data_IF_726802813087
#
_entry.id   IF_726802813087
#
_cell.length_a   1.000
_cell.length_b   1.000
_cell.length_c   1.000
_cell.angle_alpha   90.00
_cell.angle_beta   90.00
_cell.angle_gamma   90.00
#
_symmetry.space_group_name_H-M   'P 1'
#
loop_
_entity.id
_entity.type
_entity.pdbx_description
1 polymer ?
#
# COMPACT_ATOMS: atom_id res chain seq x y z
N UNK A 1 -6.68 28.39 38.97
CA UNK A 1 -7.56 29.08 37.84
C UNK A 1 -6.94 29.70 36.91
N UNK A 2 -5.44 30.51 37.34
CA UNK A 2 -5.35 31.21 36.10
C UNK A 2 -4.25 30.22 35.41
N UNK A 3 -3.48 29.53 36.00
CA UNK A 3 -2.76 28.58 35.11
C UNK A 3 -3.29 27.43 33.86
N UNK A 4 -4.67 27.71 34.06
CA UNK A 4 -5.29 27.06 33.17
C UNK A 4 -5.55 27.37 32.06
N UNK A 5 -5.73 28.52 31.96
CA UNK A 5 -6.40 29.72 30.85
C UNK A 5 -4.86 29.89 29.92
N UNK A 6 -3.68 30.38 31.02
CA UNK A 6 -2.69 30.60 30.04
C UNK A 6 -1.58 29.67 29.58
N UNK A 7 -2.23 28.67 30.17
CA UNK A 7 -1.00 27.26 29.79
C UNK A 7 -1.53 26.43 28.41
N UNK A 8 -3.02 26.82 28.22
CA UNK A 8 -3.45 25.77 27.31
C UNK A 8 -2.97 26.47 25.42
N UNK A 9 -3.13 27.69 25.49
CA UNK A 9 -2.21 27.96 24.50
C UNK A 9 -0.38 27.39 23.86
N UNK A 10 0.04 27.45 25.14
CA UNK A 10 1.30 27.19 25.05
C UNK A 10 1.49 25.60 24.67
N UNK A 11 0.79 25.08 25.44
CA UNK A 11 0.62 23.56 25.59
C UNK A 11 -0.23 22.68 24.12
N UNK A 12 -0.80 23.81 23.68
CA UNK A 12 -1.31 23.38 22.00
C UNK A 12 -0.36 23.79 21.47
N UNK A 13 0.46 24.55 21.32
CA UNK A 13 1.69 24.80 20.63
C UNK A 13 3.09 24.02 20.25
N UNK A 14 2.98 23.42 21.64
CA UNK A 14 4.21 22.51 22.04
C UNK A 14 3.63 21.00 21.85
N UNK A 15 2.35 20.83 21.85
CA UNK A 15 1.89 19.74 20.92
C UNK A 15 1.43 19.58 19.28
N UNK A 16 1.05 20.88 18.70
CA UNK A 16 1.55 20.65 17.20
C UNK A 16 2.98 20.72 16.86
N UNK A 17 3.81 21.54 17.32
CA UNK A 17 4.98 21.50 17.10
C UNK A 17 5.62 19.75 17.44
N UNK A 18 5.46 19.14 18.49
CA UNK A 18 5.62 17.62 18.45
C UNK A 18 4.91 16.50 17.78
N UNK A 19 3.74 17.38 17.13
CA UNK A 19 3.23 16.28 15.80
C UNK A 19 3.47 16.82 15.08
N UNK A 20 4.01 17.82 14.40
CA UNK A 20 4.72 18.31 13.61
C UNK A 20 6.02 17.35 13.10
N UNK A 21 6.93 17.85 13.96
CA UNK A 21 8.13 16.94 13.65
C UNK A 21 8.02 15.78 14.44
N UNK A 22 6.91 14.76 14.66
CA UNK A 22 6.72 13.37 14.39
C UNK A 22 5.85 12.85 12.71
N UNK A 23 5.37 14.36 12.62
CA UNK A 23 4.75 13.91 11.48
C UNK A 23 5.54 14.15 9.66
N UNK A 24 6.50 15.27 10.10
CA UNK A 24 8.05 15.04 9.31
C UNK A 24 8.64 13.87 8.94
N UNK A 25 9.07 12.95 10.10
CA UNK A 25 9.80 11.52 9.81
C UNK A 25 8.91 10.72 9.27
N UNK A 26 7.33 10.74 9.12
CA UNK A 26 6.68 9.64 8.65
C UNK A 26 6.34 10.38 7.29
N UNK A 27 6.31 11.39 6.71
CA UNK A 27 5.65 12.09 5.79
C UNK A 27 6.52 12.25 4.78
N UNK A 28 6.63 11.80 3.33
CA UNK A 28 8.02 12.48 2.54
C UNK A 28 7.51 13.82 1.69
N UNK A 29 6.33 14.83 2.28
CA UNK A 29 6.06 15.62 1.46
C UNK A 29 4.33 16.21 1.83
N UNK A 30 4.43 17.42 2.03
CA UNK A 30 2.82 18.19 2.55
C UNK A 30 1.81 17.74 0.87
N UNK A 31 3.04 18.06 -0.04
CA UNK A 31 2.18 18.00 -1.06
C UNK A 31 3.12 16.91 -1.97
N UNK A 32 2.25 16.45 -3.22
CA UNK A 32 2.83 15.41 -4.17
C UNK A 32 4.10 16.04 -5.21
N UNK A 33 4.45 17.16 -5.43
CA UNK A 33 5.65 17.99 -5.70
C UNK A 33 6.67 18.39 -5.01
N UNK A 34 6.60 18.48 -3.79
CA UNK A 34 7.58 18.41 -2.43
C UNK A 34 8.11 16.65 -2.66
N UNK A 35 6.98 15.53 -2.16
CA UNK A 35 7.47 14.17 -2.13
C UNK A 35 8.27 13.84 -3.40
N UNK A 36 7.69 14.11 -4.45
CA UNK A 36 8.81 13.86 -5.86
C UNK A 36 10.01 14.41 -5.40
N UNK A 37 9.99 15.80 -4.96
CA UNK A 37 11.89 16.16 -5.19
C UNK A 37 12.72 16.03 -3.44
N UNK A 38 12.01 15.34 -2.91
CA UNK A 38 12.55 14.76 -1.65
C UNK A 38 12.86 13.45 -2.09
N UNK A 39 12.20 12.45 -2.54
CA UNK A 39 12.42 11.29 -2.84
C UNK A 39 14.13 11.13 -4.17
N UNK A 40 14.07 12.05 -5.25
CA UNK A 40 15.29 11.92 -5.59
C UNK A 40 16.83 11.42 -4.70
N UNK A 41 17.22 11.72 -3.75
CA UNK A 41 18.49 11.57 -2.89
C UNK A 41 18.24 9.91 -2.56
N UNK A 42 17.20 9.26 -2.28
CA UNK A 42 17.27 7.75 -2.53
C UNK A 42 16.63 6.92 -3.81
N UNK A 43 16.08 7.79 -4.59
CA UNK A 43 16.17 7.56 -5.82
C UNK A 43 17.48 6.96 -6.61
N UNK A 44 18.27 8.20 -6.23
CA UNK A 44 19.91 7.99 -6.58
C UNK A 44 20.41 6.45 -6.64
N UNK A 45 20.05 6.10 -4.77
CA UNK A 45 20.42 5.16 -4.96
C UNK A 45 19.69 3.91 -5.06
N UNK A 46 19.06 3.94 -5.93
CA UNK A 46 18.44 2.87 -6.36
C UNK A 46 16.89 2.18 -5.46
N UNK A 47 16.59 3.28 -4.84
CA UNK A 47 14.89 3.19 -4.25
C UNK A 47 13.84 3.14 -5.40
N UNK A 48 13.21 2.74 -4.87
CA UNK A 48 11.82 3.07 -5.83
C UNK A 48 10.52 3.74 -4.93
N UNK A 49 10.06 4.33 -5.58
CA UNK A 49 8.55 4.97 -4.86
C UNK A 49 7.17 4.53 -4.90
N UNK A 50 6.30 4.33 -4.27
CA UNK A 50 4.82 3.99 -4.21
C UNK A 50 4.28 5.15 -3.60
N UNK A 51 3.44 6.49 -3.93
CA UNK A 51 2.83 7.44 -3.14
C UNK A 51 1.78 7.29 -2.45
N UNK A 52 1.40 7.41 -1.55
CA UNK A 52 0.12 7.15 -0.94
C UNK A 52 0.11 8.52 -0.19
N UNK A 53 -1.20 9.34 -0.99
CA UNK A 53 -1.96 10.39 -1.06
C UNK A 53 -2.98 10.67 0.30
N UNK A 54 -2.73 10.83 1.49
CA UNK A 54 -2.74 10.35 2.96
C UNK A 54 -4.77 11.10 2.88
N UNK A 55 -5.57 9.93 3.15
CA UNK A 55 -7.18 10.46 3.39
C UNK A 55 -7.58 9.02 3.21
N UNK A 56 -8.37 8.71 3.51
CA UNK A 56 -9.23 7.53 3.92
C UNK A 56 -10.84 7.93 4.62
N UNK A 57 -11.60 6.76 4.18
CA UNK A 57 -12.41 6.68 4.72
C UNK A 57 -13.87 7.85 4.54
N UNK A 58 -13.88 8.35 3.77
CA UNK A 58 -14.66 9.18 3.20
C UNK A 58 -15.86 9.79 3.70
N UNK A 59 -16.50 10.70 4.14
CA UNK A 59 -17.81 10.37 5.24
C UNK A 59 -18.58 11.14 4.24
N UNK A 60 -18.66 12.21 2.80
CA UNK A 60 -19.54 12.29 2.20
C UNK A 60 -19.15 12.30 0.95
N UNK A 61 -19.80 12.80 -0.08
CA UNK A 61 -19.32 12.87 -1.39
C UNK A 61 -18.51 13.88 -1.86
N UNK A 62 -18.66 15.17 -1.08
CA UNK A 62 -18.02 16.08 -1.07
C UNK A 62 -16.11 15.52 -0.75
N UNK A 63 -15.86 14.70 0.52
CA UNK A 63 -14.53 14.19 0.53
C UNK A 63 -14.49 13.31 -0.32
N UNK A 64 -14.87 12.35 -0.77
CA UNK A 64 -15.18 11.40 -1.91
C UNK A 64 -14.20 12.36 -3.26
N UNK A 65 -14.58 13.44 -3.65
CA UNK A 65 -14.73 14.17 -4.48
C UNK A 65 -13.36 14.50 -4.84
N UNK A 66 -13.47 15.25 -3.16
CA UNK A 66 -11.76 15.34 -2.84
C UNK A 66 -10.48 14.92 -3.04
N UNK A 67 -10.89 13.64 -2.30
CA UNK A 67 -9.48 12.51 -2.81
C UNK A 67 -9.38 11.89 -3.85
N UNK A 68 -10.87 12.08 -4.91
CA UNK A 68 -10.49 11.52 -6.95
C UNK A 68 -9.66 12.34 -7.06
N UNK A 69 -10.18 14.07 -6.79
CA UNK A 69 -8.97 15.09 -7.62
C UNK A 69 -7.45 15.16 -6.68
N UNK A 70 -7.45 14.76 -6.28
CA UNK A 70 -5.68 14.74 -5.26
C UNK A 70 -5.41 13.35 -5.88
N UNK A 71 -5.71 12.31 -6.01
CA UNK A 71 -5.48 11.11 -6.73
C UNK A 71 -4.79 11.34 -8.19
N UNK A 72 -5.91 12.21 -9.20
CA UNK A 72 -5.64 12.28 -10.16
C UNK A 72 -4.73 13.07 -10.37
N UNK A 73 -4.41 13.97 -9.53
CA UNK A 73 -3.62 15.09 -9.26
C UNK A 73 -1.87 14.68 -9.28
N UNK A 74 -2.08 13.47 -8.10
CA UNK A 74 -0.82 13.28 -8.38
C UNK A 74 -0.73 11.97 -9.30
N UNK A 75 -1.50 11.41 -10.00
CA UNK A 75 -0.99 10.55 -10.65
C UNK A 75 -0.47 11.52 -12.14
N UNK A 76 -0.74 12.55 -12.60
CA UNK A 76 0.19 13.44 -13.38
C UNK A 76 1.27 14.01 -12.82
N UNK A 77 1.36 14.07 -11.49
CA UNK A 77 2.94 14.12 -11.18
C UNK A 77 3.42 13.12 -11.37
N UNK A 78 3.40 12.06 -10.20
CA UNK A 78 4.16 10.47 -10.46
C UNK A 78 4.29 10.50 -12.18
N UNK A 79 3.67 10.68 -12.99
CA UNK A 79 3.41 9.89 -14.28
C UNK A 79 4.57 11.18 -15.19
N UNK A 80 4.30 12.08 -14.92
CA UNK A 80 5.72 12.77 -15.47
C UNK A 80 6.74 12.56 -14.79
N UNK A 81 6.97 12.65 -13.34
CA UNK A 81 8.23 12.52 -12.75
C UNK A 81 9.09 10.83 -13.36
N UNK A 82 7.96 10.17 -13.49
CA UNK A 82 8.34 8.72 -13.85
C UNK A 82 9.34 8.77 -15.36
N UNK A 83 9.01 9.48 -15.81
CA UNK A 83 10.05 9.60 -17.36
C UNK A 83 10.39 8.53 -18.03
N UNK A 84 8.68 7.58 -18.42
CA UNK A 84 8.92 6.41 -18.99
C UNK A 84 9.54 5.32 -18.39
N UNK A 85 10.04 5.11 -17.21
CA UNK A 85 10.40 4.38 -16.42
C UNK A 85 9.79 3.08 -16.57
N UNK A 86 8.59 2.95 -16.32
CA UNK A 86 7.74 1.84 -16.54
C UNK A 86 7.41 1.51 -15.21
N UNK A 87 6.22 0.52 -14.72
CA UNK A 87 5.31 -0.18 -13.71
C UNK A 87 6.62 -0.83 -12.88
N UNK A 88 7.24 -1.35 -12.87
CA UNK A 88 8.41 -2.02 -12.08
C UNK A 88 9.86 -1.14 -11.57
N UNK A 89 10.24 -0.10 -12.44
CA UNK A 89 11.58 0.71 -12.31
C UNK A 89 11.09 2.50 -11.75
N UNK A 90 9.90 2.52 -11.91
CA UNK A 90 9.78 3.77 -11.82
C UNK A 90 8.07 4.03 -10.73
N UNK A 91 8.21 4.99 -9.93
CA UNK A 91 7.15 5.73 -9.37
C UNK A 91 6.07 5.01 -9.29
N UNK A 92 4.97 4.68 -8.90
CA UNK A 92 3.93 4.41 -8.45
C UNK A 92 2.74 5.09 -7.90
N UNK A 93 1.86 4.54 -7.48
CA UNK A 93 0.46 5.29 -6.59
C UNK A 93 -0.07 4.57 -5.90
N UNK A 94 -0.31 4.59 -4.43
CA UNK A 94 -1.10 3.65 -3.35
C UNK A 94 -2.41 4.27 -3.32
N UNK A 95 -3.81 3.82 -3.82
CA UNK A 95 -4.78 3.86 -3.60
C UNK A 95 -5.93 3.09 -2.45
N UNK A 96 -6.93 4.13 -1.40
CA UNK A 96 -7.55 3.62 -0.78
C UNK A 96 -9.27 3.63 -0.96
N UNK A 97 -9.86 2.39 -1.57
CA UNK A 97 -11.13 2.44 -2.26
C UNK A 97 -11.98 3.20 -1.10
N UNK A 98 -11.66 3.08 0.24
CA UNK A 98 -12.67 3.67 0.93
C UNK A 98 -12.80 5.72 0.89
N UNK A 99 -11.98 6.03 0.57
CA UNK A 99 -11.49 7.65 0.04
C UNK A 99 -12.53 7.38 -1.17
N UNK A 100 -12.51 6.54 -2.17
CA UNK A 100 -13.20 7.01 -3.18
C UNK A 100 -14.96 7.24 -3.22
N UNK A 101 -15.74 6.71 -1.89
CA UNK A 101 -17.17 6.41 -1.62
C UNK A 101 -17.42 6.29 -0.35
N UNK A 102 -18.31 6.81 0.22
CA UNK A 102 -18.71 7.28 1.54
C UNK A 102 -19.24 6.33 2.12
N UNK A 103 -19.96 5.24 1.02
CA UNK A 103 -20.52 3.92 1.45
C UNK A 103 -19.93 2.76 0.90
N UNK A 104 -18.34 2.30 1.07
CA UNK A 104 -17.76 1.38 0.27
C UNK A 104 -18.55 0.38 1.47
N UNK A 105 -18.79 -0.68 0.83
CA UNK A 105 -19.27 -1.69 2.13
C UNK A 105 -19.87 -2.91 1.24
N UNK A 106 -19.80 -3.94 1.60
CA UNK A 106 -20.51 -5.58 1.11
C UNK A 106 -22.14 -5.27 1.00
N UNK A 107 -22.16 -4.36 1.80
CA UNK A 107 -23.95 -3.94 2.08
C UNK A 107 -24.67 -3.44 1.01
N UNK A 108 -23.58 -1.88 0.36
CA UNK A 108 -23.86 -1.07 -0.94
C UNK A 108 -23.22 -1.52 -1.85
N UNK A 109 -23.21 -2.90 -2.39
CA UNK A 109 -22.73 -3.62 -3.41
C UNK A 109 -22.94 -3.24 -4.68
N UNK A 110 -24.27 -3.22 -5.28
CA UNK A 110 -24.61 -2.10 -6.38
C UNK A 110 -24.05 -1.15 -6.77
N UNK A 111 -24.60 0.03 -5.53
CA UNK A 111 -24.05 1.28 -5.39
C UNK A 111 -22.52 1.19 -5.00
N UNK A 112 -21.83 0.71 -5.08
CA UNK A 112 -20.26 0.55 -5.33
C UNK A 112 -19.84 0.43 -6.82
N UNK A 113 -20.43 -0.51 -7.30
CA UNK A 113 -20.13 -0.99 -8.69
C UNK A 113 -20.79 -0.18 -9.67
N UNK A 114 -22.23 0.73 -9.18
CA UNK A 114 -22.09 1.91 -9.60
C UNK A 114 -21.25 3.02 -10.21
N UNK A 115 -21.02 3.53 -8.49
CA UNK A 115 -20.52 4.96 -8.30
C UNK A 115 -19.35 5.09 -8.14
N UNK A 116 -18.66 3.95 -7.12
CA UNK A 116 -16.90 3.72 -7.40
C UNK A 116 -16.03 2.96 -8.03
N UNK A 117 -16.63 2.08 -8.79
CA UNK A 117 -15.78 1.53 -9.76
C UNK A 117 -15.65 2.44 -11.42
N UNK A 118 -16.85 3.12 -11.65
CA UNK A 118 -16.08 4.21 -12.52
C UNK A 118 -14.96 5.01 -12.44
N UNK A 119 -14.78 5.48 -10.95
CA UNK A 119 -13.76 6.18 -10.62
C UNK A 119 -12.43 5.82 -10.01
N UNK A 120 -12.47 4.34 -9.83
CA UNK A 120 -11.51 3.60 -9.81
C UNK A 120 -10.98 3.14 -11.09
N UNK A 121 -12.01 2.93 -12.03
CA UNK A 121 -11.46 2.78 -13.54
C UNK A 121 -10.52 3.90 -14.59
N UNK A 122 -11.12 4.76 -14.02
CA UNK A 122 -10.44 6.54 -14.62
C UNK A 122 -9.49 6.68 -13.72
N UNK A 123 -8.87 6.16 -12.64
CA UNK A 123 -7.62 6.61 -12.05
C UNK A 123 -6.69 5.25 -12.58
N UNK A 124 -7.13 4.55 -12.78
CA UNK A 124 -6.38 2.87 -13.54
C UNK A 124 -5.75 3.40 -14.66
N UNK A 125 -6.90 3.55 -15.25
CA UNK A 125 -6.70 4.16 -17.33
C UNK A 125 -5.60 5.27 -16.95
N UNK A 126 -6.02 6.55 -16.33
CA UNK A 126 -5.05 7.60 -16.28
C UNK A 126 -3.31 7.15 -16.02
N UNK A 127 -3.25 6.34 -15.09
CA UNK A 127 -2.31 5.43 -14.51
C UNK A 127 -1.35 4.67 -15.80
N UNK A 128 -2.19 4.22 -16.38
CA UNK A 128 -1.73 3.31 -17.77
C UNK A 128 -1.03 4.27 -18.73
N UNK A 129 -1.41 5.65 -19.21
CA UNK A 129 -1.37 6.39 -20.04
C UNK A 129 -0.32 7.09 -19.55
N UNK A 130 0.45 7.24 -18.62
CA UNK A 130 2.19 7.28 -18.08
C UNK A 130 2.84 6.22 -17.70
N UNK A 131 1.70 4.70 -17.72
CA UNK A 131 2.55 3.39 -17.49
C UNK A 131 3.25 3.59 -15.94
N UNK A 132 2.72 3.88 -15.23
CA UNK A 132 2.82 4.13 -13.91
C UNK A 132 2.17 2.72 -12.69
N UNK A 133 2.79 1.86 -11.67
CA UNK A 133 2.01 1.06 -11.22
C UNK A 133 0.87 1.90 -10.04
N UNK A 134 -0.72 0.97 -9.94
CA UNK A 134 -1.66 1.33 -9.03
C UNK A 134 -2.02 0.15 -8.29
N UNK A 135 -1.42 1.02 -7.03
CA UNK A 135 -2.13 -0.52 -6.14
C UNK A 135 -3.45 -0.07 -5.39
N UNK A 136 -4.37 -0.83 -5.23
CA UNK A 136 -5.09 -0.92 -4.81
C UNK A 136 -4.58 -1.15 -3.07
N UNK A 137 -4.45 -0.56 -2.34
CA UNK A 137 -4.32 -0.99 -0.66
C UNK A 137 -5.60 -1.60 -0.14
N UNK A 138 -4.89 -2.53 0.50
CA UNK A 138 -5.95 -3.69 1.57
C UNK A 138 -6.33 -2.37 3.04
N UNK A 139 -7.92 -2.85 3.10
CA UNK A 139 -8.30 -2.27 4.22
C UNK A 139 -8.97 -2.87 5.37
N UNK A 140 -10.41 -2.55 6.18
CA UNK A 140 -10.88 -4.23 7.30
C UNK A 140 -10.95 -5.69 6.53
N UNK A 141 -10.84 -6.36 7.06
CA UNK A 141 -11.04 -7.46 6.56
C UNK A 141 -12.76 -7.55 5.53
N UNK A 142 -13.69 -6.82 6.29
CA UNK A 142 -15.16 -7.33 5.96
C UNK A 142 -14.95 -6.44 4.50
N UNK A 143 -14.22 -5.75 3.99
CA UNK A 143 -14.25 -5.15 2.48
C UNK A 143 -13.42 -5.95 1.42
N UNK A 144 -12.86 -7.12 2.38
CA UNK A 144 -11.33 -7.49 1.05
C UNK A 144 -12.75 -8.25 0.11
N UNK A 145 -13.74 -8.97 -0.05
CA UNK A 145 -14.24 -9.45 -0.74
C UNK A 145 -14.91 -8.28 -1.80
N UNK A 146 -15.18 -7.28 -1.76
CA UNK A 146 -15.76 -6.27 -2.00
C UNK A 146 -14.84 -5.71 -3.02
N UNK A 147 -13.46 -5.86 -2.51
CA UNK A 147 -12.25 -5.36 -3.23
C UNK A 147 -11.88 -6.27 -4.59
N UNK A 148 -12.43 -7.69 -4.18
CA UNK A 148 -11.61 -8.26 -5.04
C UNK A 148 -12.27 -8.69 -6.32
N UNK A 149 -13.78 -8.44 -6.04
CA UNK A 149 -14.80 -8.13 -7.17
C UNK A 149 -14.55 -6.76 -7.98
N UNK A 150 -14.05 -5.69 -7.35
CA UNK A 150 -13.71 -4.26 -7.88
C UNK A 150 -12.63 -4.80 -9.29
N UNK A 151 -11.65 -5.68 -8.55
CA UNK A 151 -10.35 -5.83 -9.17
C UNK A 151 -10.77 -6.76 -10.35
N UNK A 152 -11.60 -7.71 -9.95
CA UNK A 152 -11.71 -8.63 -11.16
C UNK A 152 -12.75 -8.07 -12.60
N UNK A 153 -13.30 -6.98 -11.80
CA UNK A 153 -14.06 -6.16 -12.59
C UNK A 153 -13.08 -5.37 -13.52
N UNK A 154 -11.56 -4.76 -13.00
CA UNK A 154 -10.58 -3.86 -13.71
C UNK A 154 -9.93 -4.65 -14.32
N UNK A 155 -9.37 -5.97 -13.86
CA UNK A 155 -8.76 -7.08 -14.89
C UNK A 155 -9.44 -7.36 -16.25
N UNK A 156 -10.64 -7.39 -16.15
CA UNK A 156 -11.50 -7.82 -17.67
C UNK A 156 -11.84 -6.32 -18.52
N UNK A 157 -11.22 -5.18 -18.17
CA UNK A 157 -11.13 -3.95 -18.40
C UNK A 157 -10.79 -3.85 -20.25
N UNK A 158 -11.48 -3.92 -21.24
CA UNK A 158 -11.16 -4.49 -22.55
C UNK A 158 -9.81 -2.55 -22.48
N UNK A 159 -9.74 -1.79 -22.56
CA UNK A 159 -9.13 -0.50 -22.62
C UNK A 159 -7.54 -0.97 -21.45
N UNK A 160 -7.48 -2.01 -20.44
CA UNK A 160 -6.56 -2.09 -19.87
C UNK A 160 -5.82 -3.16 -20.22
N UNK A 161 -6.39 -4.07 -21.27
CA UNK A 161 -5.54 -5.30 -22.06
C UNK A 161 -4.01 -5.08 -22.13
N UNK A 162 -3.63 -5.82 -22.01
CA UNK A 162 -1.86 -5.85 -22.42
C UNK A 162 -0.98 -5.00 -21.13
N UNK A 163 -2.11 -4.36 -20.43
CA UNK A 163 -1.08 -3.41 -19.40
C UNK A 163 -0.89 -4.40 -17.94
N UNK A 164 0.08 -4.50 -17.33
CA UNK A 164 0.50 -5.41 -15.98
C UNK A 164 0.63 -4.37 -15.12
N UNK A 165 0.17 -2.65 -14.83
CA UNK A 165 0.40 -2.17 -13.77
C UNK A 165 -0.86 -1.71 -12.82
N UNK A 166 -1.51 -2.85 -12.92
CA UNK A 166 -2.55 -2.95 -11.46
C UNK A 166 -1.64 -3.93 -10.44
N UNK A 167 -2.01 -3.27 -9.61
CA UNK A 167 -1.60 -3.87 -8.15
C UNK A 167 -2.83 -4.06 -7.58
N UNK A 168 -2.89 -5.03 -6.37
CA UNK A 168 -3.42 -5.43 -4.98
C UNK A 168 -2.58 -5.36 -4.21
N UNK A 169 -3.00 -5.27 -2.74
CA UNK A 169 -2.37 -6.17 -1.17
C UNK A 169 -3.21 -6.77 -0.39
N UNK A 170 -2.58 -7.85 -0.42
CA UNK A 170 -3.01 -9.10 0.42
C UNK A 170 -2.22 -9.07 1.87
N UNK A 171 -3.17 -9.14 3.25
CA UNK A 171 -2.48 -9.52 4.36
C UNK A 171 -2.49 -10.34 5.00
N UNK A 172 -1.29 -11.15 5.51
CA UNK A 172 -0.89 -12.21 5.71
C UNK A 172 -1.55 -12.64 7.31
N UNK A 173 -1.87 -11.77 8.16
CA UNK A 173 -2.30 -12.00 9.08
C UNK A 173 -4.38 -12.25 8.86
N UNK A 174 -4.82 -12.10 8.16
CA UNK A 174 -5.57 -12.99 7.73
C UNK A 174 -5.97 -14.23 7.22
N UNK A 175 -6.37 -14.96 8.05
CA UNK A 175 -6.59 -16.50 7.83
C UNK A 175 -6.93 -16.83 6.30
N UNK A 176 -7.81 -16.35 5.68
CA UNK A 176 -7.69 -16.64 4.17
C UNK A 176 -7.28 -16.04 3.15
N UNK A 177 -5.75 -15.61 3.50
CA UNK A 177 -4.48 -14.72 2.82
C UNK A 177 -4.51 -16.27 1.67
N UNK A 178 -3.99 -16.95 2.07
CA UNK A 178 -3.51 -18.44 1.00
C UNK A 178 -4.51 -18.70 0.34
N UNK A 179 -5.64 -18.23 0.64
CA UNK A 179 -7.06 -18.41 -0.49
C UNK A 179 -7.31 -17.07 -1.81
N UNK A 180 -7.00 -16.79 -1.02
CA UNK A 180 -6.85 -14.84 -1.92
C UNK A 180 -5.81 -15.54 -2.84
N UNK A 181 -4.52 -15.45 -2.28
CA UNK A 181 -2.98 -15.98 -3.29
C UNK A 181 -3.86 -16.99 -4.64
N UNK A 182 -4.67 -17.92 -4.11
CA UNK A 182 -5.21 -18.86 -5.24
C UNK A 182 -6.42 -18.27 -6.15
N UNK A 183 -7.29 -17.30 -5.58
CA UNK A 183 -7.72 -16.63 -6.24
C UNK A 183 -7.06 -15.35 -7.26
N UNK A 184 -6.36 -15.01 -6.81
CA UNK A 184 -5.44 -14.09 -7.46
C UNK A 184 -4.78 -14.70 -8.81
N UNK A 185 -4.20 -15.73 -8.80
CA UNK A 185 -3.37 -16.63 -9.92
C UNK A 185 -4.22 -16.87 -10.70
N UNK A 186 -5.26 -17.00 -10.44
CA UNK A 186 -6.80 -17.81 -11.50
C UNK A 186 -6.72 -16.41 -12.20
N UNK A 187 -7.73 -15.27 -11.11
CA UNK A 187 -7.59 -14.49 -12.00
C UNK A 187 -6.46 -13.70 -12.73
N UNK A 188 -5.66 -13.93 -12.41
CA UNK A 188 -4.28 -13.22 -13.36
C UNK A 188 -4.24 -14.11 -14.79
N UNK A 189 -4.73 -15.50 -14.55
CA UNK A 189 -4.61 -16.51 -16.08
C UNK A 189 -5.37 -16.08 -16.80
N UNK A 190 -6.98 -15.83 -15.96
CA UNK A 190 -8.21 -15.29 -16.78
C UNK A 190 -8.42 -14.25 -17.36
N UNK A 191 -7.78 -13.57 -16.81
CA UNK A 191 -7.37 -12.34 -17.38
C UNK A 191 -6.07 -11.96 -18.52
N UNK A 192 -5.37 -13.16 -18.14
CA UNK A 192 -4.17 -12.80 -19.08
C UNK A 192 -3.18 -11.38 -18.72
N UNK A 193 -3.27 -11.50 -17.21
CA UNK A 193 -2.25 -10.57 -16.83
C UNK A 193 -1.29 -11.03 -15.69
N UNK A 194 -0.12 -9.98 -15.58
CA UNK A 194 0.71 -10.44 -14.51
C UNK A 194 0.04 -9.08 -13.16
N UNK A 195 0.28 -9.43 -12.51
CA UNK A 195 -0.66 -8.53 -11.01
C UNK A 195 0.91 -8.11 -10.19
N UNK A 196 0.49 -7.19 -9.90
CA UNK A 196 1.47 -6.57 -9.06
C UNK A 196 1.24 -6.87 -7.63
N UNK A 197 1.58 -8.01 -6.73
CA UNK A 197 0.63 -8.35 -5.61
C UNK A 197 1.48 -8.07 -4.23
N UNK A 198 1.49 -6.78 -3.55
CA UNK A 198 1.81 -6.64 -2.30
C UNK A 198 1.66 -7.30 -1.14
N UNK A 199 2.79 -7.88 -0.73
CA UNK A 199 2.34 -8.80 0.86
C UNK A 199 2.62 -7.85 1.81
N UNK A 200 1.89 -7.79 2.91
CA UNK A 200 2.06 -7.22 4.09
C UNK A 200 1.79 -7.99 5.32
N UNK A 201 1.85 -7.73 6.14
CA UNK A 201 1.07 -8.79 7.46
C UNK A 201 0.17 -8.23 8.01
N UNK A 202 -0.52 -7.16 8.37
CA UNK A 202 -1.63 -6.36 8.41
C UNK A 202 -1.52 -5.16 9.29
N UNK A 203 -2.73 -4.15 9.23
CA UNK A 203 -2.05 -2.93 9.89
C UNK A 203 -3.42 -2.94 10.97
N UNK A 204 -4.86 -3.70 11.16
CA UNK A 204 -5.73 -3.42 11.75
C UNK A 204 -5.91 -4.20 12.56
N UNK A 205 -4.83 -4.74 13.28
CA UNK A 205 -5.16 -5.77 14.23
C UNK A 205 -6.05 -5.47 15.21
N UNK A 206 -5.75 -4.97 15.91
CA UNK A 206 -6.46 -4.06 17.34
C UNK A 206 -7.96 -3.83 16.69
N UNK A 207 -8.29 -3.44 15.84
CA UNK A 207 -9.76 -2.76 15.19
C UNK A 207 -10.44 -3.95 14.63
N UNK A 208 -9.73 -4.93 14.28
CA UNK A 208 -10.49 -6.46 13.55
C UNK A 208 -10.87 -7.04 14.87
N UNK A 209 -9.80 -7.25 15.88
CA UNK A 209 -10.06 -8.09 17.23
C UNK A 209 -11.68 -7.72 17.81
N UNK A 210 -11.21 -6.02 18.02
CA UNK A 210 -12.31 -5.32 18.80
C UNK A 210 -13.35 -5.71 18.17
N UNK A 211 -13.62 -5.29 16.80
CA UNK A 211 -14.72 -5.53 15.61
C UNK A 211 -15.52 -6.84 15.89
N UNK A 212 -14.73 -7.89 15.67
CA UNK A 212 -14.89 -9.29 16.07
C UNK A 212 -15.60 -9.55 17.61
N UNK A 213 -15.20 -9.29 18.39
CA UNK A 213 -15.59 -9.17 19.63
C UNK A 213 -17.04 -8.26 20.24
N UNK A 214 -16.93 -7.24 19.37
CA UNK A 214 -18.17 -6.19 19.67
C UNK A 214 -19.65 -7.25 18.95
N UNK A 215 -19.36 -7.68 17.66
CA UNK A 215 -19.92 -8.23 17.03
C UNK A 215 -20.68 -9.84 17.06
N UNK A 216 -19.91 -10.34 18.42
CA UNK A 216 -19.77 -11.67 18.77
C UNK A 216 -19.61 -12.80 17.87
N UNK A 217 -18.45 -12.82 17.29
CA UNK A 217 -18.43 -13.44 15.99
C UNK A 217 -17.40 -14.82 16.94
N UNK A 218 -18.07 -16.10 16.04
CA UNK A 218 -17.72 -17.07 16.84
C UNK A 218 -15.94 -17.18 16.57
N UNK A 219 -15.10 -16.57 15.90
CA UNK A 219 -13.90 -16.84 15.79
C UNK A 219 -13.42 -15.08 15.05
N UNK A 220 -12.34 -15.22 14.62
CA UNK A 220 -11.03 -13.71 14.11
C UNK A 220 -11.45 -13.93 13.19
N UNK A 221 -11.07 -13.24 12.27
CA UNK A 221 -11.11 -13.19 10.59
C UNK A 221 -9.35 -13.01 10.93
N UNK A 222 -8.45 -12.07 11.83
CA UNK A 222 -7.05 -12.58 11.35
C UNK A 222 -6.64 -13.56 12.90
N UNK A 223 -5.25 -13.89 12.70
CA UNK A 223 -4.60 -14.11 13.81
C UNK A 223 -4.44 -13.85 15.01
N UNK A 224 -4.59 -14.21 15.59
CA UNK A 224 -4.73 -14.03 17.56
C UNK A 224 -3.47 -13.64 17.78
N UNK A 225 -2.17 -13.99 17.58
CA UNK A 225 -0.82 -14.13 17.56
C UNK A 225 0.02 -13.92 16.75
N UNK A 226 0.77 -12.88 16.79
CA UNK A 226 2.01 -12.29 15.53
C UNK A 226 2.26 -13.66 15.15
N UNK A 227 2.97 -14.65 15.88
CA UNK A 227 3.52 -15.57 15.11
C UNK A 227 3.05 -16.59 14.45
N UNK A 228 1.76 -16.64 14.48
CA UNK A 228 1.03 -16.98 13.40
C UNK A 228 1.12 -15.96 11.61
N UNK A 229 0.94 -14.94 11.97
CA UNK A 229 1.15 -14.24 10.92
C UNK A 229 2.61 -13.89 10.61
N UNK A 230 3.58 -14.01 11.57
CA UNK A 230 5.14 -14.43 10.59
C UNK A 230 5.12 -15.70 9.89
N UNK A 231 4.22 -17.04 10.40
CA UNK A 231 4.26 -18.10 9.67
C UNK A 231 3.48 -18.05 8.24
N UNK A 232 2.22 -17.09 8.52
CA UNK A 232 1.55 -17.18 7.16
C UNK A 232 2.30 -16.39 6.03
N UNK A 233 2.72 -15.70 6.67
CA UNK A 233 3.35 -14.32 5.77
C UNK A 233 4.79 -14.87 4.84
N UNK A 234 5.84 -16.06 5.66
CA UNK A 234 6.28 -17.07 4.55
C UNK A 234 5.93 -17.62 3.97
N UNK A 235 4.84 -18.22 4.02
CA UNK A 235 3.82 -19.46 3.49
C UNK A 235 3.50 -18.67 2.31
N UNK A 236 2.94 -17.53 2.44
CA UNK A 236 1.75 -16.65 1.06
C UNK A 236 3.06 -16.10 0.16
N UNK A 237 4.48 -16.00 0.83
CA UNK A 237 5.61 -15.47 0.46
C UNK A 237 5.85 -16.68 -1.00
N UNK A 238 6.42 -17.71 -0.52
CA UNK A 238 6.18 -18.68 -0.86
C UNK A 238 5.34 -19.52 -2.40
N UNK A 239 4.30 -19.69 -2.37
CA UNK A 239 2.83 -19.35 -3.03
C UNK A 239 3.30 -18.25 -4.16
N UNK A 240 3.80 -17.07 -3.76
CA UNK A 240 3.82 -15.52 -4.66
C UNK A 240 4.87 -15.94 -5.71
N UNK A 241 6.13 -16.21 -4.97
CA UNK A 241 7.30 -16.62 -5.78
C UNK A 241 7.20 -18.12 -6.93
N UNK A 242 6.49 -18.74 -6.24
CA UNK A 242 6.36 -19.74 -7.55
C UNK A 242 5.57 -19.49 -8.87
N UNK A 243 4.99 -18.53 -9.11
CA UNK A 243 4.21 -18.08 -10.20
C UNK A 243 4.78 -16.61 -10.97
N UNK A 244 5.75 -16.52 -11.10
CA UNK A 244 6.66 -15.43 -11.14
C UNK A 244 5.95 -14.95 -12.91
N UNK A 245 5.54 -15.52 -13.38
CA UNK A 245 4.72 -15.04 -14.97
C UNK A 245 3.31 -15.01 -14.82
N UNK A 246 2.42 -15.11 -13.65
CA UNK A 246 1.74 -14.51 -13.42
C UNK A 246 1.29 -13.54 -12.00
N UNK A 247 2.32 -13.29 -11.26
CA UNK A 247 2.37 -12.65 -10.21
C UNK A 247 3.63 -11.57 -10.24
N UNK A 248 3.64 -9.98 -9.77
CA UNK A 248 5.17 -9.70 -9.79
C UNK A 248 4.79 -9.40 -8.01
N UNK A 249 5.29 -10.13 -7.24
CA UNK A 249 5.17 -9.82 -5.48
C UNK A 249 6.25 -8.82 -5.10
N UNK A 250 5.89 -8.23 -4.12
CA UNK A 250 5.89 -6.85 -3.90
C UNK A 250 6.15 -7.37 -2.00
N UNK A 251 7.26 -7.53 -1.73
CA UNK A 251 7.44 -8.10 0.24
C UNK A 251 7.35 -6.87 1.05
N UNK A 252 6.27 -6.35 1.41
CA UNK A 252 6.60 -5.22 2.52
C UNK A 252 6.81 -6.12 3.75
N UNK A 253 7.95 -5.35 4.60
CA UNK A 253 8.35 -5.76 5.86
C UNK A 253 9.51 -5.19 6.30
N UNK A 254 9.67 -5.00 7.56
CA UNK A 254 11.00 -4.30 8.59
C UNK A 254 11.43 -5.28 9.20
N UNK A 255 11.50 -6.29 9.02
CA UNK A 255 11.84 -7.39 9.89
C UNK A 255 13.28 -8.04 8.71
N UNK A 256 14.17 -7.69 9.39
CA UNK A 256 15.26 -8.86 8.77
C UNK A 256 15.58 -10.20 8.48
N UNK A 257 14.99 -11.20 9.76
CA UNK A 257 14.47 -12.86 9.47
C UNK A 257 13.61 -13.10 8.34
N UNK A 258 12.23 -12.28 8.21
CA UNK A 258 11.53 -11.94 7.15
C UNK A 258 11.99 -11.79 5.75
N UNK A 259 12.94 -10.55 6.00
CA UNK A 259 13.74 -10.22 4.49
C UNK A 259 14.35 -11.72 3.96
N UNK A 260 15.37 -11.51 5.10
CA UNK A 260 16.48 -13.05 5.03
C UNK A 260 15.68 -13.98 4.42
N UNK A 261 14.87 -14.70 5.02
CA UNK A 261 13.80 -15.93 5.01
C UNK A 261 13.50 -15.88 3.19
N UNK A 262 13.02 -14.35 2.99
CA UNK A 262 12.34 -14.18 1.66
C UNK A 262 13.22 -14.33 0.44
N UNK A 263 14.61 -13.77 0.60
CA UNK A 263 15.80 -13.93 -0.11
C UNK A 263 16.25 -15.40 -0.11
N UNK A 264 16.22 -16.31 0.43
CA UNK A 264 16.37 -17.35 0.55
C UNK A 264 15.54 -18.11 -0.41
N UNK A 265 14.41 -17.84 -0.09
CA UNK A 265 13.26 -18.65 -0.80
C UNK A 265 13.43 -18.41 -2.22
N UNK A 266 13.38 -17.13 -2.44
CA UNK A 266 13.87 -16.71 -3.61
C UNK A 266 14.58 -17.08 -4.83
N UNK A 267 15.82 -17.71 -3.88
CA UNK A 267 16.76 -18.41 -4.54
C UNK A 267 17.94 -17.51 -5.30
N UNK A 268 19.29 -18.00 -5.73
CA UNK A 268 20.39 -16.97 -5.66
C UNK A 268 20.12 -16.78 -7.53
N UNK A 269 18.97 -17.31 -7.97
CA UNK A 269 18.94 -16.83 -9.69
C UNK A 269 17.88 -15.86 -10.14
N UNK A 270 18.15 -14.82 -9.19
CA UNK A 270 17.41 -13.04 -9.36
C UNK A 270 17.83 -12.55 -10.98
N UNK A 271 16.44 -12.15 -11.49
CA UNK A 271 16.44 -11.09 -12.26
C UNK A 271 15.64 -10.15 -12.26
N UNK A 272 16.18 -9.16 -13.33
CA UNK A 272 15.35 -7.44 -12.54
C UNK A 272 13.39 -7.95 -13.08
N UNK A 273 12.61 -7.54 -12.43
CA UNK A 273 11.13 -8.02 -12.79
C UNK A 273 10.74 -9.11 -12.08
N UNK A 274 11.51 -9.55 -11.17
CA UNK A 274 11.01 -10.96 -10.16
C UNK A 274 10.50 -10.71 -9.17
N UNK A 275 10.81 -9.97 -8.42
CA UNK A 275 9.89 -9.57 -6.70
C UNK A 275 10.90 -8.25 -6.62
N UNK A 276 10.03 -7.49 -5.77
CA UNK A 276 10.95 -6.30 -4.76
C UNK A 276 10.25 -6.68 -3.85
N UNK A 277 11.47 -6.00 -2.52
CA UNK A 277 11.01 -5.43 -1.12
C UNK A 277 10.32 -4.06 -0.94
N UNK A 278 9.35 -3.69 0.25
CA UNK A 278 8.86 -2.60 0.25
C UNK A 278 9.09 -1.87 1.86
N UNK A 279 9.08 -1.28 1.94
CA UNK A 279 9.00 -0.45 3.62
C UNK A 279 8.35 0.68 3.07
N UNK A 280 8.08 0.94 4.61
CA UNK A 280 7.51 2.23 5.13
C UNK A 280 8.41 3.60 4.83
N UNK A 281 8.02 4.46 4.86
CA UNK A 281 8.86 5.79 4.64
C UNK A 281 9.06 6.09 6.00
N UNK A 282 10.92 6.30 6.95
CA UNK A 282 10.95 7.20 7.88
C UNK A 282 10.93 5.60 9.07
N UNK A 283 10.95 4.23 8.34
CA UNK A 283 10.84 3.21 9.06
C UNK A 283 12.18 2.35 8.86
N UNK A 284 12.08 2.19 7.39
CA UNK A 284 12.94 0.95 7.03
C UNK A 284 14.22 1.01 6.27
N UNK A 285 15.07 2.19 6.06
CA UNK A 285 15.43 2.89 5.18
C UNK A 285 16.67 2.43 5.65
N UNK A 286 17.16 2.41 7.06
CA UNK A 286 18.44 1.65 7.49
C UNK A 286 18.89 0.28 7.21
N UNK A 287 17.64 -0.44 7.20
CA UNK A 287 17.57 -2.26 7.01
C UNK A 287 17.71 -2.18 5.19
N UNK A 288 17.04 -1.26 4.63
CA UNK A 288 17.22 -1.84 3.24
C UNK A 288 18.73 -0.98 2.26
N UNK A 289 19.03 0.19 3.03
CA UNK A 289 20.38 0.51 2.41
C UNK A 289 21.38 -0.56 1.93
N UNK A 290 21.45 -1.51 3.24
CA UNK A 290 21.78 -2.78 3.12
C UNK A 290 21.84 -3.79 2.11
N UNK A 291 20.21 -3.77 1.57
CA UNK A 291 19.71 -4.38 0.67
C UNK A 291 19.89 -3.95 -1.53
N UNK A 292 19.75 -2.80 -1.10
CA UNK A 292 19.73 -1.95 -2.31
C UNK A 292 21.21 -1.43 -2.86
N UNK A 293 21.10 -1.87 -4.03
CA UNK A 293 22.17 -1.50 -4.50
C UNK A 293 23.72 -2.02 -4.97
N UNK A 294 24.60 -2.00 -5.29
CA UNK A 294 25.36 -3.47 -5.86
C UNK A 294 26.20 -4.18 -4.90
N UNK A 295 26.16 -5.69 -5.35
CA UNK A 295 26.84 -7.01 -4.92
C UNK A 295 28.38 -6.25 -4.41
N UNK A 296 29.12 -5.60 -5.36
CA UNK A 296 30.14 -5.30 -5.06
C UNK A 296 30.58 -4.21 -4.17
N UNK A 297 29.50 -3.32 -3.25
CA UNK A 297 29.41 -2.66 -2.46
C UNK A 297 28.89 -3.76 -1.24
N UNK A 298 29.01 -4.70 -1.09
CA UNK A 298 28.77 -5.52 -0.27
C UNK A 298 26.91 -5.18 0.37
N UNK A 299 26.48 -4.87 -0.95
CA UNK A 299 24.53 -5.09 -0.80
C UNK A 299 24.10 -6.39 -1.65
N UNK A 300 22.90 -6.37 -1.26
CA UNK A 300 21.92 -7.86 -1.73
C UNK A 300 21.73 -7.58 -3.48
N UNK A 301 21.25 -6.36 -4.31
CA UNK A 301 21.14 -6.03 -5.22
C UNK A 301 19.74 -6.48 -5.58
N UNK A 302 18.68 -6.56 -4.27
CA UNK A 302 17.48 -6.63 -4.69
C UNK A 302 16.72 -5.03 -4.38
N UNK A 303 15.33 -4.59 -5.16
CA UNK A 303 14.58 -3.32 -5.45
C UNK A 303 14.25 -3.25 -4.18
N UNK A 304 14.15 -2.01 -3.69
CA UNK A 304 13.11 -1.81 -2.52
C UNK A 304 12.31 -0.79 -2.91
N UNK A 305 11.03 -0.79 -2.66
CA UNK A 305 10.29 0.79 -3.06
C UNK A 305 9.86 0.65 -1.90
N UNK A 306 9.85 2.39 -1.53
CA UNK A 306 9.30 3.02 -0.36
C UNK A 306 7.94 3.23 -0.38
N UNK A 307 6.87 3.09 0.32
CA UNK A 307 5.60 3.83 0.91
C UNK A 307 5.95 5.03 0.96
N UNK A 308 5.42 5.84 0.83
CA UNK A 308 5.95 7.83 0.99
C UNK A 308 4.40 7.85 1.10
N UNK A 309 3.83 8.44 2.34
CA UNK A 309 2.79 9.10 2.47
C UNK A 309 2.81 10.75 2.49
N UNK A 310 1.81 11.52 1.54
CA UNK A 310 1.61 12.36 1.38
C UNK A 310 0.41 13.25 1.84
N UNK A 311 0.78 14.26 2.33
CA UNK A 311 -0.23 15.25 3.22
C UNK A 311 0.42 15.43 4.69
N UNK A 312 -0.88 16.43 4.86
CA UNK A 312 -0.42 17.56 6.12
C UNK A 312 -0.99 16.92 7.33
N UNK A 313 -0.03 16.98 8.33
CA UNK A 313 0.20 16.76 9.76
C UNK A 313 -1.52 16.12 10.33
N UNK A 314 -2.39 16.96 9.70
CA UNK A 314 -4.06 16.86 10.18
C UNK A 314 -4.46 15.46 9.40
N UNK A 315 -4.31 14.87 8.06
CA UNK A 315 -4.71 13.80 7.55
C UNK A 315 -3.75 12.77 8.40
N UNK A 316 -2.56 12.80 8.95
CA UNK A 316 -1.71 12.06 9.23
C UNK A 316 -2.31 11.33 10.11
N UNK A 317 -3.16 11.34 11.18
CA UNK A 317 -3.22 10.78 12.97
C UNK A 317 -3.36 9.40 12.46
N UNK A 318 -4.40 9.10 11.31
CA UNK A 318 -4.77 7.82 11.62
C UNK A 318 -3.73 6.20 10.98
N UNK A 319 -2.74 6.83 9.99
CA UNK A 319 -1.39 6.41 9.89
C UNK A 319 -0.64 6.39 11.35
N UNK A 320 -0.45 7.50 11.46
CA UNK A 320 0.11 7.50 12.48
C UNK A 320 -0.21 6.17 13.86
N UNK A 321 -1.24 6.56 14.17
CA UNK A 321 -2.18 5.32 15.24
C UNK A 321 -1.21 4.24 15.29
N UNK A 322 -1.54 3.60 13.40
CA UNK A 322 -1.10 2.24 13.05
C UNK A 322 0.27 1.78 13.16
N UNK A 323 1.04 2.80 13.26
CA UNK A 323 2.29 2.99 13.00
C UNK A 323 2.69 2.76 15.15
N UNK A 324 1.90 2.82 15.78
CA UNK A 324 2.52 3.16 16.99
C UNK A 324 1.73 1.68 17.94
N UNK A 325 1.09 1.26 17.52
CA UNK A 325 0.06 -0.13 17.25
C UNK A 325 0.87 -1.42 16.62
N UNK A 326 1.42 -1.04 15.64
CA UNK A 326 2.33 -2.01 15.51
C UNK A 326 3.64 -2.66 15.57
#
# INVERSE_FOLDING_TARGET
>A
RIIGKSGEPLIRKGVDMAMRLMGEQFVTGETIAEALANARKLEEKGFRYSYDMLGEAALTAADAQAYMVSYQQAIHAIGKASNGRGIYEGPGISIKLSALHPRYSRAQYDRVMEELYPRLKSLTLLARQYDIGINIDAEESDRLEISLDLLEKLCFEPELAGWNGIGFVIQAYQKRCPLVIDYLIDLATRSRRRLMIRLVKGAYWDSEIKRAQMDGLEGYPVYTRKVYTDVSYLACAKKLLAVPNLIYPQFATHNAHTLAAIYQLAGQNYYPGQYEFQCLHGMGEPLYEQVTGKVADGKLNRPCRIYAPVGTHETLLAYLVRRLLE
#
